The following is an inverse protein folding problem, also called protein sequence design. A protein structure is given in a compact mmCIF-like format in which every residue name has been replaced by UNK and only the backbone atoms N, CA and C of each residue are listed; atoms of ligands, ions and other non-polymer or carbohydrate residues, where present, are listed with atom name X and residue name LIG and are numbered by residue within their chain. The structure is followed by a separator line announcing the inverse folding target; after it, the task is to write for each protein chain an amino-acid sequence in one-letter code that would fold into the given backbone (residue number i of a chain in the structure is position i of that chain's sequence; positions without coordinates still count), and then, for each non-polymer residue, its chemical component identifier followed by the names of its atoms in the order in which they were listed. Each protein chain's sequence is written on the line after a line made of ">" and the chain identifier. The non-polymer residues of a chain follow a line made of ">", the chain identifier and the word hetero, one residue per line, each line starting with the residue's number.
data_IF_628842683356
#
_entry.id   IF_628842683356
#
_cell.length_a   1.000
_cell.length_b   1.000
_cell.length_c   1.000
_cell.angle_alpha   90.00
_cell.angle_beta   90.00
_cell.angle_gamma   90.00
#
_symmetry.space_group_name_H-M   'P 1'
#
loop_
_entity.id
_entity.type
_entity.pdbx_description
1 polymer ?
#
# COMPACT_ATOMS: atom_id res chain seq x y z
N UNK A 1 -15.98 7.62 5.44
CA UNK A 1 -14.91 8.37 4.65
C UNK A 1 -13.86 7.70 4.04
N UNK A 2 -13.06 8.07 2.71
CA UNK A 2 -12.34 7.41 2.28
C UNK A 2 -10.72 7.18 2.59
N UNK A 3 -10.38 6.55 3.07
CA UNK A 3 -8.85 6.37 3.84
C UNK A 3 -8.00 7.10 2.40
N UNK A 4 -6.92 7.76 3.46
CA UNK A 4 -6.06 8.67 3.06
C UNK A 4 -4.46 7.86 2.92
N UNK A 5 -4.04 6.78 2.80
CA UNK A 5 -2.89 6.61 3.69
C UNK A 5 -1.71 7.39 3.98
N UNK A 6 -1.34 8.33 2.96
CA UNK A 6 -0.56 9.53 2.90
C UNK A 6 -0.47 10.75 4.17
N UNK A 7 -2.16 10.47 4.63
CA UNK A 7 -2.27 10.88 6.26
C UNK A 7 -1.65 10.19 7.42
N UNK A 8 -0.66 10.16 7.89
CA UNK A 8 0.20 9.08 8.76
C UNK A 8 -1.01 8.78 10.01
N UNK A 9 -1.96 9.94 10.56
CA UNK A 9 -2.47 9.37 11.04
C UNK A 9 -4.19 8.71 11.23
N UNK A 10 -4.50 8.72 9.57
CA UNK A 10 -5.52 8.21 9.15
C UNK A 10 -4.78 6.58 9.22
N UNK A 11 -3.74 6.37 8.17
CA UNK A 11 -2.78 4.73 8.43
C UNK A 11 -2.68 4.28 9.32
N UNK A 12 -2.06 5.02 10.40
CA UNK A 12 -2.04 4.31 11.56
C UNK A 12 -3.32 3.74 12.91
N UNK A 13 -4.14 4.95 12.27
CA UNK A 13 -5.67 4.14 13.38
C UNK A 13 -6.27 2.87 11.80
N UNK A 14 -6.02 3.23 10.63
CA UNK A 14 -6.53 1.70 9.79
C UNK A 14 -5.73 0.94 10.30
N UNK A 15 -4.14 0.86 10.32
CA UNK A 15 -3.51 -0.53 10.27
C UNK A 15 -3.35 -0.63 11.66
N UNK A 16 -4.33 -0.14 12.80
CA UNK A 16 -4.04 -0.96 13.96
C UNK A 16 -6.11 -1.51 14.26
N UNK A 17 -6.83 -0.37 13.47
CA UNK A 17 -8.02 -1.39 13.45
C UNK A 17 -8.49 -2.42 12.96
N UNK A 18 -7.40 -2.28 11.66
CA UNK A 18 -7.15 -4.27 11.09
C UNK A 18 -6.47 -4.80 11.26
N UNK A 19 -5.74 -4.69 12.48
CA UNK A 19 -4.73 -5.38 13.29
C UNK A 19 -3.50 -6.04 12.73
N UNK A 20 -2.94 -4.96 11.35
CA UNK A 20 -1.89 -5.26 11.17
C UNK A 20 -0.64 -5.13 12.16
N UNK A 21 -1.00 -3.87 13.03
CA UNK A 21 0.05 -3.39 13.87
C UNK A 21 -0.37 -3.42 15.18
N UNK A 22 0.34 -3.31 16.49
CA UNK A 22 -0.56 -3.92 17.74
C UNK A 22 -0.52 -2.04 17.84
N UNK A 23 -1.86 -2.16 18.95
CA UNK A 23 -2.20 -0.76 19.04
C UNK A 23 -1.33 0.37 19.95
N UNK A 24 0.16 -0.50 20.37
CA UNK A 24 0.86 0.60 20.99
C UNK A 24 2.02 0.80 20.22
N UNK A 25 1.91 0.21 18.76
CA UNK A 25 3.66 0.37 17.76
C UNK A 25 2.99 1.99 17.12
N UNK A 26 4.63 2.38 17.21
CA UNK A 26 4.76 3.74 16.48
C UNK A 26 5.62 3.81 15.24
N UNK A 27 4.92 2.71 14.24
CA UNK A 27 5.79 2.74 13.16
C UNK A 27 5.85 4.74 12.23
N UNK A 28 7.39 4.81 12.14
CA UNK A 28 7.95 5.36 11.34
C UNK A 28 7.10 5.28 9.56
N UNK A 29 7.10 6.59 8.70
CA UNK A 29 5.76 6.55 7.90
C UNK A 29 6.19 7.64 6.89
N UNK A 30 6.84 7.05 5.62
CA UNK A 30 7.55 8.21 4.09
C UNK A 30 6.54 7.92 3.48
N UNK A 31 6.00 9.18 2.88
CA UNK A 31 5.71 8.98 1.68
C UNK A 31 6.77 9.01 0.59
N UNK A 32 6.87 7.93 -0.23
CA UNK A 32 7.75 7.55 -1.23
C UNK A 32 7.03 8.64 -2.84
N UNK A 33 8.28 8.91 -3.49
CA UNK A 33 7.49 10.09 -4.18
C UNK A 33 8.13 9.37 -5.38
N UNK A 34 7.66 9.60 -7.11
CA UNK A 34 7.96 9.32 -8.59
C UNK A 34 6.71 8.11 -9.24
N UNK A 35 5.87 8.00 -8.26
CA UNK A 35 4.54 7.50 -9.00
C UNK A 35 3.49 8.59 -8.92
N UNK A 36 2.84 8.52 -10.50
CA UNK A 36 1.91 9.05 -10.46
C UNK A 36 0.42 8.60 -10.32
N UNK A 37 0.46 7.36 -9.98
CA UNK A 37 -0.92 5.98 -10.42
C UNK A 37 -0.83 5.83 -8.94
N UNK A 38 -0.22 5.30 -7.64
CA UNK A 38 -0.74 5.51 -6.16
C UNK A 38 0.15 6.29 -5.47
N UNK A 39 -1.05 6.43 -4.24
CA UNK A 39 -0.25 6.87 -3.30
C UNK A 39 0.73 5.63 -2.68
N UNK A 40 1.97 6.13 -2.02
CA UNK A 40 2.92 5.10 -1.72
C UNK A 40 3.55 5.18 -0.34
N UNK A 41 3.74 4.37 0.65
CA UNK A 41 4.21 5.20 2.14
C UNK A 41 5.25 3.22 2.00
N UNK A 42 6.15 4.11 2.80
CA UNK A 42 7.25 3.08 3.27
C UNK A 42 6.53 3.33 4.74
N UNK A 43 6.50 2.19 5.50
CA UNK A 43 6.37 2.11 6.93
C UNK A 43 7.00 1.04 7.80
N UNK A 44 7.61 1.80 8.49
CA UNK A 44 9.20 1.13 9.04
C UNK A 44 8.47 0.78 11.01
N UNK A 45 8.70 -0.12 11.42
CA UNK A 45 8.01 -0.69 12.39
C UNK A 45 9.92 -1.07 13.37
N UNK A 46 8.88 -0.34 14.54
CA UNK A 46 10.30 -0.45 16.26
C UNK A 46 11.11 -1.69 15.61
N UNK A 47 10.40 -2.98 15.45
CA UNK A 47 11.30 -4.08 14.94
C UNK A 47 12.46 -4.54 13.83
N UNK A 48 12.57 -3.19 13.44
CA UNK A 48 13.40 -2.93 11.88
C UNK A 48 12.21 -4.03 10.61
N UNK A 49 11.43 -4.52 10.76
CA UNK A 49 10.50 -4.42 9.55
C UNK A 49 9.94 -3.53 8.99
N UNK A 50 10.22 -3.60 7.23
CA UNK A 50 9.59 -2.43 6.83
C UNK A 50 8.22 -3.03 5.90
N UNK A 51 7.75 -2.08 5.35
CA UNK A 51 6.37 -2.53 4.65
C UNK A 51 6.25 -1.31 3.88
N UNK A 52 5.95 -1.40 2.10
CA UNK A 52 5.68 -0.56 0.93
C UNK A 52 3.85 -0.55 1.50
N UNK A 53 3.12 0.64 1.64
CA UNK A 53 1.71 0.47 0.94
C UNK A 53 1.37 1.04 -0.28
N UNK A 54 0.31 0.57 -0.66
CA UNK A 54 0.16 0.85 -2.28
C UNK A 54 -1.63 0.85 -2.36
N UNK A 55 -2.16 2.00 -2.50
CA UNK A 55 -3.15 2.73 -2.52
C UNK A 55 -3.39 3.12 -4.09
N UNK A 56 -4.57 2.91 -5.07
CA UNK A 56 -4.63 2.93 -6.10
C UNK A 56 -5.48 4.88 -6.12
N UNK A 57 -4.73 5.84 -6.91
CA UNK A 57 -5.94 6.86 -7.36
C UNK A 57 -6.56 6.48 -8.36
N UNK A 58 -7.68 7.53 -8.33
CA UNK A 58 -8.62 7.05 -9.34
C UNK A 58 -8.44 8.21 -10.64
N UNK A 59 -7.61 9.47 -10.07
CA UNK A 59 -7.37 10.18 -10.76
C UNK A 59 -5.78 10.22 -10.89
N UNK A 60 -4.99 10.31 -11.74
CA UNK A 60 -3.43 9.72 -11.99
C UNK A 60 -2.85 11.46 -11.50
N UNK A 61 -1.75 11.44 -11.10
CA UNK A 61 -0.98 13.00 -10.80
C UNK A 61 -0.22 13.15 -11.84
N UNK A 62 -1.03 13.38 -12.95
CA UNK A 62 -0.62 13.94 -14.06
C UNK A 62 -1.03 15.39 -14.87
N UNK A 63 -0.42 16.12 -15.29
CA UNK A 63 -1.41 17.29 -15.72
C UNK A 63 -2.29 17.82 -16.79
N UNK A 64 -2.58 16.02 -17.14
CA UNK A 64 -3.98 15.91 -18.44
C UNK A 64 -4.96 15.03 -17.14
N UNK A 65 -6.21 15.63 -17.43
CA UNK A 65 -7.37 14.18 -17.11
C UNK A 65 -7.25 13.30 -17.63
N UNK A 66 -6.76 12.06 -16.59
CA UNK A 66 -5.99 11.28 -16.63
C UNK A 66 -6.75 10.39 -15.38
N UNK A 67 -7.93 9.56 -15.89
CA UNK A 67 -8.80 8.54 -15.08
C UNK A 67 -8.35 6.95 -15.08
N UNK A 68 -8.38 6.49 -13.69
CA UNK A 68 -8.04 4.42 -13.54
C UNK A 68 -8.89 4.31 -12.84
N UNK A 69 -9.99 2.94 -12.48
CA UNK A 69 -10.35 2.64 -11.54
C UNK A 69 -9.13 1.80 -10.68
N UNK A 70 -9.58 2.29 -9.49
CA UNK A 70 -8.80 1.94 -8.21
C UNK A 70 -8.91 0.37 -7.87
N UNK A 71 -9.34 -0.05 -8.56
CA UNK A 71 -9.82 -1.30 -8.33
C UNK A 71 -9.00 -2.28 -9.29
N UNK A 72 -8.45 -1.76 -9.95
CA UNK A 72 -6.70 -2.08 -10.40
C UNK A 72 -5.36 -2.42 -8.96
N UNK A 73 -5.82 -1.97 -8.10
CA UNK A 73 -4.67 -2.46 -7.36
C UNK A 73 -5.00 -3.96 -7.00
N UNK A 74 -6.40 -4.21 -7.17
CA UNK A 74 -6.62 -6.27 -7.02
C UNK A 74 -6.16 -6.90 -8.01
N UNK A 75 -5.92 -6.36 -9.24
CA UNK A 75 -5.02 -6.84 -10.32
C UNK A 75 -3.82 -6.92 -10.21
N UNK A 76 -2.83 -5.85 -9.48
CA UNK A 76 -1.78 -6.18 -9.09
C UNK A 76 -0.96 -7.13 -8.35
N UNK A 77 -2.30 -7.36 -6.97
CA UNK A 77 -1.79 -7.97 -6.20
C UNK A 77 -2.42 -9.51 -6.50
N UNK A 78 -3.07 -9.55 -7.17
CA UNK A 78 -3.34 -11.08 -7.82
C UNK A 78 -1.64 -11.09 -8.56
N UNK A 79 -1.27 -10.21 -9.54
CA UNK A 79 -0.19 -10.45 -10.26
C UNK A 79 0.88 -11.13 -9.40
N UNK A 80 1.20 -10.20 -7.93
CA UNK A 80 2.07 -10.59 -7.29
C UNK A 80 2.08 -12.03 -6.72
N UNK A 81 0.89 -12.42 -6.57
CA UNK A 81 0.46 -13.90 -5.86
C UNK A 81 0.83 -14.75 -7.20
N UNK A 82 0.46 -14.64 -8.07
CA UNK A 82 0.86 -15.69 -9.46
C UNK A 82 2.06 -15.84 -10.06
N UNK A 83 2.63 -14.62 -9.62
CA UNK A 83 3.92 -14.44 -10.13
C UNK A 83 4.84 -15.19 -9.35
N UNK A 84 4.65 -15.00 -8.12
CA UNK A 84 5.55 -15.49 -7.12
C UNK A 84 5.49 -16.85 -6.95
N UNK A 85 4.84 -17.79 -8.01
CA UNK A 85 4.46 -19.08 -7.72
C UNK A 85 5.43 -19.64 -9.13
N UNK A 86 5.66 -18.82 -10.16
CA UNK A 86 6.13 -18.80 -11.52
C UNK A 86 7.81 -18.43 -11.29
N UNK A 87 8.13 -17.66 -10.22
CA UNK A 87 10.00 -17.55 -10.32
C UNK A 87 10.22 -17.47 -8.93
N UNK A 88 11.83 -17.97 -9.02
CA UNK A 88 12.17 -18.45 -7.87
C UNK A 88 12.46 -17.49 -6.86
N UNK A 89 12.36 -17.68 -5.71
CA UNK A 89 12.38 -17.28 -4.45
C UNK A 89 13.22 -15.95 -4.45
N UNK A 90 12.03 -14.39 -3.83
CA UNK A 90 13.17 -13.68 -3.73
C UNK A 90 12.78 -12.73 -4.85
N UNK A 91 12.34 -13.18 -6.10
CA UNK A 91 12.14 -12.02 -7.25
C UNK A 91 11.09 -11.33 -7.19
N UNK A 92 9.97 -11.57 -6.17
CA UNK A 92 8.93 -11.25 -6.74
C UNK A 92 8.60 -10.67 -5.42
N UNK A 93 7.95 -8.93 -4.59
CA UNK A 93 8.10 -8.99 -3.40
C UNK A 93 6.68 -9.45 -2.59
N UNK A 94 7.11 -10.07 -1.18
CA UNK A 94 6.10 -10.48 -0.74
C UNK A 94 4.73 -9.86 -0.53
N UNK A 95 3.55 -10.25 -0.77
CA UNK A 95 2.31 -9.68 -0.40
C UNK A 95 1.93 -9.86 0.95
N UNK A 96 1.89 -8.75 1.88
CA UNK A 96 1.44 -8.81 3.18
C UNK A 96 -0.12 -8.94 3.65
N UNK A 97 -1.07 -8.03 2.48
CA UNK A 97 -2.19 -7.91 3.07
C UNK A 97 -2.53 -7.50 1.97
N UNK A 98 -4.07 -7.22 1.73
CA UNK A 98 -4.86 -6.58 0.35
C UNK A 98 -6.04 -6.47 1.18
N UNK A 99 -6.52 -5.52 1.10
CA UNK A 99 -8.46 -4.78 1.43
C UNK A 99 -8.83 -4.18 0.19
N UNK A 100 -10.28 -4.76 0.24
CA UNK A 100 -10.77 -4.51 -0.66
C UNK A 100 -12.28 -3.56 -0.27
N UNK A 101 -11.93 -2.95 1.07
CA UNK A 101 -13.29 -2.27 1.88
C UNK A 101 -13.16 -1.15 2.28
N UNK A 102 -11.39 -0.75 2.33
CA UNK A 102 -11.09 0.92 2.83
C UNK A 102 -11.87 1.48 1.97
#
# INVERSE_FOLDING_TARGET
>A
MSLDIENPLELLAYLRREGHIGAAETPEMQTLAGGVSNRTVLVTRESGEAWVLKQALAKLRVQVDWFSSPTRVHREAMGLRTLAELTPPGTIPALLFEDHTA
#
